data_IF_164416807979
#
_entry.id   IF_164416807979
#
_cell.length_a   1.000
_cell.length_b   1.000
_cell.length_c   1.000
_cell.angle_alpha   90.00
_cell.angle_beta   90.00
_cell.angle_gamma   90.00
#
_symmetry.space_group_name_H-M   'P 1'
#
loop_
_entity.id
_entity.type
_entity.pdbx_description
1 polymer ?
#
# COMPACT_ATOMS: atom_id res chain seq x y z
N UNK A 1 -26.50 4.39 -7.46
CA UNK A 1 -25.77 4.16 -5.86
C UNK A 1 -25.32 5.79 -5.28
N UNK A 2 -24.79 5.67 -3.98
CA UNK A 2 -23.70 6.20 -3.50
C UNK A 2 -22.59 6.67 -3.81
N UNK A 3 -21.91 7.89 -3.84
CA UNK A 3 -20.71 7.94 -4.41
C UNK A 3 -19.80 8.94 -3.38
N UNK A 4 -18.92 8.92 -3.44
CA UNK A 4 -17.96 10.55 -3.10
C UNK A 4 -17.26 10.86 -4.63
N UNK A 5 -18.02 11.25 -4.65
CA UNK A 5 -17.24 12.20 -5.77
C UNK A 5 -16.44 13.61 -5.53
N UNK A 6 -15.07 13.52 -6.43
CA UNK A 6 -14.10 15.24 -5.95
C UNK A 6 -14.44 15.92 -7.32
N UNK A 7 -15.63 16.76 -6.74
CA UNK A 7 -15.93 18.01 -7.91
C UNK A 7 -14.52 18.37 -8.95
N UNK A 8 -13.78 18.87 -7.98
CA UNK A 8 -12.45 19.49 -8.69
C UNK A 8 -11.36 18.84 -7.63
N UNK A 9 -9.99 18.65 -8.57
CA UNK A 9 -8.71 17.69 -7.33
C UNK A 9 -8.48 19.36 -6.65
N UNK A 10 -8.10 19.50 -5.13
CA UNK A 10 -7.86 20.76 -4.03
C UNK A 10 -8.13 19.80 -2.89
N UNK A 11 -8.76 20.85 -1.78
CA UNK A 11 -8.89 20.12 -0.53
C UNK A 11 -9.99 19.14 -0.17
N UNK A 12 -9.84 18.72 1.02
CA UNK A 12 -10.90 17.77 1.84
C UNK A 12 -12.75 18.47 1.52
N UNK A 13 -12.85 19.59 1.07
CA UNK A 13 -14.11 20.50 0.68
C UNK A 13 -14.74 19.85 -0.41
N UNK A 14 -13.83 19.53 -1.68
CA UNK A 14 -14.57 19.44 -2.82
C UNK A 14 -15.07 17.52 -2.46
N UNK A 15 -14.55 17.03 -2.08
CA UNK A 15 -15.64 15.96 -1.47
C UNK A 15 -17.61 16.28 -1.27
N UNK A 16 -17.70 15.83 -2.33
CA UNK A 16 -19.33 15.14 -2.21
C UNK A 16 -19.93 13.96 -2.37
N UNK A 17 -21.48 13.68 -1.72
CA UNK A 17 -21.65 12.51 -1.64
C UNK A 17 -22.66 12.73 -2.54
N UNK A 18 -22.51 12.09 -3.72
CA UNK A 18 -23.88 12.11 -4.90
C UNK A 18 -24.25 10.80 -5.25
N UNK A 19 -25.24 10.83 -5.84
CA UNK A 19 -25.74 9.44 -6.28
C UNK A 19 -25.73 9.65 -7.59
N UNK A 20 -24.81 8.60 -8.51
CA UNK A 20 -24.29 7.81 -9.61
C UNK A 20 -24.98 6.96 -10.34
N UNK A 21 -25.27 6.72 -11.30
CA UNK A 21 -25.48 5.22 -11.92
C UNK A 21 -24.20 4.13 -11.52
N UNK A 22 -25.14 2.55 -11.34
CA UNK A 22 -24.72 1.60 -10.88
C UNK A 22 -23.71 1.06 -12.12
N UNK A 23 -22.36 0.75 -11.99
CA UNK A 23 -22.09 0.66 -13.75
C UNK A 23 -22.16 -0.40 -13.94
N UNK A 24 -22.35 -0.96 -15.41
CA UNK A 24 -22.46 -2.27 -15.52
C UNK A 24 -20.57 -2.70 -15.94
N UNK A 25 -20.96 -4.15 -15.97
CA UNK A 25 -19.75 -4.74 -16.45
C UNK A 25 -19.83 -5.65 -17.20
N UNK A 26 -18.25 -5.96 -18.12
CA UNK A 26 -17.80 -6.50 -19.23
C UNK A 26 -17.85 -8.06 -18.58
N UNK A 27 -17.53 -8.87 -19.66
CA UNK A 27 -17.40 -10.29 -19.62
C UNK A 27 -16.44 -10.70 -18.36
N UNK A 28 -15.43 -10.32 -18.72
CA UNK A 28 -14.20 -10.32 -17.92
C UNK A 28 -13.98 -9.50 -16.41
N UNK A 29 -15.21 -9.05 -15.77
CA UNK A 29 -15.19 -7.92 -14.36
C UNK A 29 -16.29 -8.76 -13.96
N UNK A 30 -16.26 -8.11 -12.21
CA UNK A 30 -17.36 -8.25 -11.11
C UNK A 30 -17.79 -6.84 -10.97
N UNK A 31 -18.89 -7.07 -10.61
CA UNK A 31 -19.78 -6.19 -10.09
C UNK A 31 -19.66 -6.08 -8.81
N UNK A 32 -18.45 -5.43 -7.49
CA UNK A 32 -18.65 -5.60 -5.74
C UNK A 32 -19.41 -4.59 -5.00
N UNK A 33 -19.86 -5.11 -3.93
CA UNK A 33 -21.19 -4.34 -3.03
C UNK A 33 -19.67 -4.44 -2.35
N UNK A 34 -18.79 -2.47 -1.98
CA UNK A 34 -17.71 -2.30 -1.62
C UNK A 34 -18.66 -2.19 0.27
N UNK A 35 -17.15 -2.56 0.78
CA UNK A 35 -17.36 -2.63 2.53
C UNK A 35 -16.30 -2.38 2.99
N UNK A 36 -15.25 -2.28 2.87
CA UNK A 36 -14.36 -1.74 3.27
C UNK A 36 -13.13 -0.91 2.00
N UNK A 37 -13.11 0.56 2.58
CA UNK A 37 -11.51 0.69 1.82
C UNK A 37 -11.00 1.31 2.36
N UNK A 38 -9.16 1.34 1.85
CA UNK A 38 -8.33 1.66 2.61
C UNK A 38 -7.64 3.51 2.06
N UNK A 39 -6.98 4.00 2.54
CA UNK A 39 -6.89 5.66 2.67
C UNK A 39 -4.91 5.38 2.66
N UNK A 40 -4.70 5.70 1.57
CA UNK A 40 -3.67 5.56 1.29
C UNK A 40 -2.53 7.18 1.39
N UNK A 41 -1.67 7.32 1.07
CA UNK A 41 -0.98 8.93 0.80
C UNK A 41 -1.10 9.22 -0.75
N UNK A 42 -1.17 8.16 -1.52
CA UNK A 42 -1.27 8.55 -3.23
C UNK A 42 -2.55 8.90 -2.91
N UNK A 43 -3.71 8.65 -2.43
CA UNK A 43 -5.61 9.35 -2.23
C UNK A 43 -5.34 10.38 -2.01
N UNK A 44 -4.50 11.12 -1.37
CA UNK A 44 -4.48 12.57 -0.81
C UNK A 44 -3.93 13.29 -1.77
N UNK A 45 -2.34 12.53 -2.26
CA UNK A 45 -2.07 13.28 -3.55
C UNK A 45 -2.41 13.54 -4.88
N UNK A 46 -3.73 12.41 -5.37
CA UNK A 46 -4.54 12.85 -6.07
C UNK A 46 -5.46 13.43 -5.97
N UNK A 47 -6.18 13.54 -5.07
CA UNK A 47 -6.94 14.66 -4.31
C UNK A 47 -6.59 15.61 -4.27
N UNK A 48 -5.61 15.92 -4.29
CA UNK A 48 -4.87 17.49 -4.28
C UNK A 48 -4.03 18.10 -5.44
N UNK A 49 -3.24 17.09 -5.89
CA UNK A 49 -2.28 17.95 -7.22
C UNK A 49 -3.04 17.47 -8.41
N UNK A 50 -3.33 18.84 -9.17
CA UNK A 50 -3.80 18.94 -10.52
C UNK A 50 -2.04 18.60 -11.30
N UNK A 51 -1.12 18.48 -11.13
CA UNK A 51 0.19 17.80 -11.97
C UNK A 51 -0.38 15.88 -12.12
N UNK A 52 -0.85 15.74 -11.69
CA UNK A 52 -1.60 14.46 -11.09
C UNK A 52 -2.71 13.98 -12.31
N UNK A 53 -3.34 15.14 -12.60
CA UNK A 53 -4.77 14.65 -13.26
C UNK A 53 -4.66 13.77 -14.40
N UNK A 54 -4.12 13.18 -15.16
CA UNK A 54 -3.85 12.27 -16.23
C UNK A 54 -4.55 10.90 -15.74
N UNK A 55 -4.34 10.49 -14.14
CA UNK A 55 -4.80 9.17 -13.30
C UNK A 55 -6.33 9.02 -13.96
N UNK A 56 -7.08 10.24 -13.85
CA UNK A 56 -8.20 10.25 -14.12
C UNK A 56 -8.66 9.56 -15.66
N UNK A 57 -7.81 10.24 -16.24
CA UNK A 57 -8.21 9.95 -17.92
C UNK A 57 -9.34 10.33 -18.47
N UNK A 58 -10.55 10.45 -18.79
CA UNK A 58 -11.65 10.93 -19.45
C UNK A 58 -12.67 10.08 -18.49
N UNK A 59 -12.44 9.82 -17.17
CA UNK A 59 -13.18 9.16 -16.26
C UNK A 59 -14.30 10.26 -15.65
N UNK A 60 -15.61 10.48 -16.14
CA UNK A 60 -16.34 11.42 -14.77
C UNK A 60 -17.82 10.38 -14.33
N UNK A 61 -17.87 10.81 -12.90
CA UNK A 61 -17.43 11.59 -12.26
C UNK A 61 -15.92 10.91 -11.52
N UNK A 62 -15.59 12.10 -11.04
CA UNK A 62 -14.30 11.92 -10.28
C UNK A 62 -14.37 10.85 -8.91
N UNK A 63 -13.95 10.07 -9.10
CA UNK A 63 -14.53 9.36 -8.26
C UNK A 63 -12.97 8.56 -7.31
N UNK A 64 -12.56 8.62 -6.19
CA UNK A 64 -11.07 8.06 -5.79
C UNK A 64 -10.80 6.66 -5.48
N UNK A 65 -9.51 6.11 -5.11
CA UNK A 65 -9.26 5.06 -4.41
C UNK A 65 -9.14 3.96 -5.21
N UNK A 66 -8.35 3.32 -4.50
CA UNK A 66 -7.67 1.66 -5.60
C UNK A 66 -8.29 0.86 -5.21
N UNK A 67 -7.75 0.42 -3.20
CA UNK A 67 -8.22 -0.41 -2.07
C UNK A 67 -9.30 -0.71 -2.64
N UNK A 68 -10.07 -2.28 -2.42
CA UNK A 68 -11.19 -2.20 -2.20
C UNK A 68 -11.08 -3.49 -1.19
N UNK A 69 -11.93 -3.52 -0.55
CA UNK A 69 -12.78 -5.43 0.15
C UNK A 69 -14.25 -5.33 -0.12
N UNK A 70 -15.26 -6.13 -0.34
CA UNK A 70 -16.51 -6.31 -0.94
C UNK A 70 -17.13 -7.87 -1.59
N UNK A 71 -18.41 -7.90 -1.30
CA UNK A 71 -19.04 -8.64 -1.96
C UNK A 71 -19.14 -9.02 -3.18
N UNK A 72 -18.82 -9.77 -4.24
CA UNK A 72 -19.52 -10.20 -5.31
C UNK A 72 -21.02 -10.05 -5.66
N UNK A 73 -21.52 -8.94 -6.58
CA UNK A 73 -23.25 -9.43 -6.48
C UNK A 73 -23.78 -9.43 -7.77
N UNK A 74 -21.90 -9.21 -8.66
CA UNK A 74 -22.79 -10.01 -9.95
C UNK A 74 -21.56 -10.19 -10.80
N UNK A 75 -21.13 -11.33 -11.89
CA UNK A 75 -20.05 -11.41 -12.73
C UNK A 75 -20.36 -11.83 -14.11
N UNK A 76 -19.30 -11.12 -14.98
CA UNK A 76 -19.12 -12.01 -16.84
C UNK A 76 -19.29 -12.90 -16.41
N UNK A 77 -19.65 -13.29 -18.25
CA UNK A 77 -19.35 -14.81 -18.58
C UNK A 77 -18.26 -15.71 -18.42
N UNK A 78 -17.29 -14.34 -18.54
CA UNK A 78 -15.75 -15.68 -18.63
C UNK A 78 -15.13 -15.46 -17.19
N UNK A 79 -15.99 -14.79 -16.27
CA UNK A 79 -15.29 -14.68 -14.84
C UNK A 79 -15.46 -16.32 -14.54
N UNK A 80 -14.59 -17.18 -13.67
CA UNK A 80 -14.59 -18.63 -13.56
C UNK A 80 -13.92 -19.14 -12.22
N UNK A 81 -13.08 -18.04 -11.68
CA UNK A 81 -12.54 -18.16 -9.92
C UNK A 81 -12.89 -17.34 -9.20
N UNK A 82 -14.07 -16.70 -9.54
CA UNK A 82 -15.25 -16.14 -8.57
C UNK A 82 -16.55 -16.35 -8.68
N UNK A 83 -17.21 -16.51 -7.70
CA UNK A 83 -18.49 -16.80 -7.49
C UNK A 83 -19.14 -15.59 -7.29
N UNK A 84 -20.85 -15.47 -7.70
CA UNK A 84 -21.39 -14.51 -7.00
C UNK A 84 -21.45 -14.75 -5.37
N UNK A 85 -21.24 -14.13 -4.37
CA UNK A 85 -21.42 -14.20 -2.66
C UNK A 85 -20.42 -14.19 -2.56
N UNK A 86 -18.98 -14.49 -2.89
CA UNK A 86 -17.74 -14.39 -2.57
C UNK A 86 -17.33 -12.72 -1.98
N UNK A 87 -16.58 -12.94 -0.86
CA UNK A 87 -15.94 -11.77 -0.32
C UNK A 87 -14.59 -11.68 -0.90
N UNK A 88 -14.52 -10.85 -1.72
CA UNK A 88 -13.25 -10.26 -2.57
C UNK A 88 -12.21 -9.28 -1.58
N UNK A 89 -11.36 -8.98 -2.43
CA UNK A 89 -10.05 -7.76 -2.39
C UNK A 89 -9.30 -7.52 -3.16
N UNK A 90 -8.87 -6.13 -2.92
CA UNK A 90 -7.69 -6.54 -4.49
C UNK A 90 -7.80 -4.19 -5.02
N UNK A 91 -6.69 -4.36 -5.67
CA UNK A 91 -5.95 -3.27 -6.20
C UNK A 91 -6.52 -2.95 -7.54
N UNK A 92 -7.47 -1.99 -7.74
CA UNK A 92 -8.25 -1.99 -8.91
C UNK A 92 -7.12 -0.56 -9.69
N UNK A 93 -6.72 -1.50 -10.55
CA UNK A 93 -6.52 -0.20 -12.09
C UNK A 93 -5.24 0.55 -12.13
N UNK A 94 -4.53 0.28 -10.99
CA UNK A 94 -3.09 1.00 -10.53
C UNK A 94 -2.39 1.16 -11.83
N UNK A 95 -2.15 2.46 -12.16
CA UNK A 95 -1.75 3.82 -11.48
C UNK A 95 -3.68 4.24 -12.40
N UNK A 96 -3.95 4.03 -12.84
CA UNK A 96 -5.26 4.34 -13.21
C UNK A 96 -6.39 4.41 -12.21
N UNK A 97 -7.15 5.54 -12.20
CA UNK A 97 -8.15 5.34 -11.10
C UNK A 97 -9.17 4.43 -10.72
N UNK A 98 -9.02 3.91 -9.68
CA UNK A 98 -10.09 2.66 -9.21
C UNK A 98 -11.41 2.45 -9.06
N UNK A 99 -11.38 4.13 -8.34
CA UNK A 99 -12.83 4.61 -8.46
C UNK A 99 -13.63 3.48 -7.23
N UNK A 100 -12.86 3.04 -6.10
CA UNK A 100 -13.19 2.49 -5.00
C UNK A 100 -14.29 3.29 -4.19
N UNK A 101 -14.69 4.96 -4.06
CA UNK A 101 -15.07 5.31 -3.11
C UNK A 101 -16.83 5.49 -3.63
N UNK A 102 -16.95 3.94 -3.83
CA UNK A 102 -18.42 4.52 -4.23
C UNK A 102 -19.32 2.72 -3.40
N UNK A 103 -20.34 3.42 -3.48
CA UNK A 103 -21.09 1.69 -2.59
C UNK A 103 -20.99 0.28 -3.30
N UNK A 104 -20.81 0.65 -4.93
CA UNK A 104 -20.38 -0.18 -5.73
C UNK A 104 -19.07 -0.52 -6.65
N UNK A 105 -18.52 -0.97 -7.22
CA UNK A 105 -17.21 -0.72 -8.18
C UNK A 105 -17.38 -2.08 -9.34
N UNK A 106 -16.72 -1.33 -10.25
CA UNK A 106 -16.41 -2.48 -11.12
C UNK A 106 -14.90 -2.83 -11.24
N UNK A 107 -14.82 -4.33 -10.69
CA UNK A 107 -13.16 -4.87 -11.24
C UNK A 107 -12.96 -5.61 -11.96
N UNK A 108 -11.86 -5.85 -12.83
CA UNK A 108 -11.74 -6.98 -13.56
C UNK A 108 -10.95 -8.20 -12.32
N UNK A 109 -11.56 -9.34 -12.69
CA UNK A 109 -11.51 -10.69 -12.32
C UNK A 109 -9.94 -11.06 -11.68
N UNK A 110 -9.48 -10.69 -12.71
CA UNK A 110 -7.68 -10.92 -12.93
C UNK A 110 -6.98 -10.14 -11.68
N UNK A 111 -7.84 -8.78 -10.82
CA UNK A 111 -7.06 -8.01 -10.15
C UNK A 111 -7.22 -8.13 -8.85
N UNK A 112 -8.09 -9.41 -8.83
CA UNK A 112 -8.53 -9.39 -7.40
C UNK A 112 -8.18 -10.74 -6.72
N UNK A 113 -8.32 -11.37 -5.53
CA UNK A 113 -8.60 -12.38 -4.21
C UNK A 113 -9.31 -12.56 -3.61
N UNK A 114 -9.94 -13.74 -3.29
CA UNK A 114 -10.83 -14.23 -2.22
C UNK A 114 -10.44 -13.69 -0.82
N UNK A 115 -11.33 -13.14 -0.52
CA UNK A 115 -10.73 -12.90 0.83
C UNK A 115 -10.74 -13.91 1.75
N UNK A 116 -9.93 -14.22 2.58
CA UNK A 116 -10.05 -15.27 3.85
C UNK A 116 -11.28 -14.81 4.95
N UNK A 117 -11.80 -16.10 5.27
CA UNK A 117 -12.94 -16.39 6.36
C UNK A 117 -12.15 -15.52 7.88
N UNK A 118 -11.28 -15.45 8.11
CA UNK A 118 -10.57 -15.21 9.41
C UNK A 118 -10.49 -14.10 9.81
N UNK A 119 -10.30 -13.05 8.01
CA UNK A 119 -10.19 -11.59 8.66
C UNK A 119 -11.65 -10.42 8.77
N UNK A 120 -11.36 -9.23 8.77
CA UNK A 120 -12.59 -8.32 8.73
C UNK A 120 -12.51 -8.05 7.11
N UNK A 121 -13.28 -7.23 6.52
CA UNK A 121 -13.29 -6.59 5.38
C UNK A 121 -12.34 -5.11 5.63
N UNK A 122 -11.80 -4.44 6.63
CA UNK A 122 -10.83 -3.74 7.00
C UNK A 122 -9.48 -4.02 7.03
N UNK A 123 -9.63 -5.03 7.71
CA UNK A 123 -8.37 -5.88 7.07
C UNK A 123 -7.74 -6.28 5.78
N UNK A 124 -8.79 -6.81 5.30
CA UNK A 124 -8.71 -7.43 4.14
C UNK A 124 -8.23 -5.70 2.91
N UNK A 125 -8.77 -4.87 3.09
CA UNK A 125 -8.60 -3.86 2.46
C UNK A 125 -7.58 -2.69 3.09
N UNK A 126 -7.05 -2.58 3.88
CA UNK A 126 -5.69 -2.66 4.38
C UNK A 126 -4.74 -3.04 4.03
N UNK A 127 -4.57 -4.31 3.02
CA UNK A 127 -3.52 -5.40 3.04
C UNK A 127 -3.49 -5.25 1.26
N UNK A 128 -4.02 -4.15 0.77
CA UNK A 128 -4.83 -4.31 -0.92
C UNK A 128 -2.86 -3.59 -1.07
N UNK A 129 -3.13 -2.47 -1.76
CA UNK A 129 -2.11 -1.81 -2.13
C UNK A 129 -1.11 -1.52 -1.26
N UNK A 130 -0.42 -1.29 0.36
CA UNK A 130 0.25 -1.35 0.80
C UNK A 130 0.82 -2.62 0.63
N UNK A 131 0.06 -3.71 0.86
CA UNK A 131 0.70 -5.35 0.71
C UNK A 131 2.04 -5.22 -0.37
N UNK A 132 1.05 -5.32 -1.44
CA UNK A 132 1.61 -5.13 -3.21
C UNK A 132 2.66 -4.03 -2.98
N UNK A 133 2.74 -2.65 -1.97
CA UNK A 133 3.97 -1.83 -2.43
C UNK A 133 5.33 -2.58 -1.53
N UNK A 134 4.74 -3.37 -0.43
CA UNK A 134 5.79 -4.34 0.03
C UNK A 134 6.30 -5.40 -0.44
N UNK A 135 5.62 -6.05 -0.75
CA UNK A 135 5.64 -7.49 -1.60
C UNK A 135 6.56 -7.60 -3.11
N UNK A 136 5.95 -6.81 -3.88
CA UNK A 136 6.62 -7.08 -5.53
C UNK A 136 7.85 -6.81 -5.60
N UNK A 137 8.78 -5.45 -4.89
CA UNK A 137 9.42 -5.09 -4.52
C UNK A 137 10.99 -5.44 -3.87
N UNK A 138 10.26 -6.66 -2.81
CA UNK A 138 11.02 -7.90 -2.16
C UNK A 138 11.03 -9.00 -2.84
N UNK A 139 9.94 -9.27 -3.98
CA UNK A 139 10.21 -10.58 -4.51
C UNK A 139 11.05 -10.22 -5.85
N UNK A 140 11.16 -8.71 -6.36
CA UNK A 140 12.36 -8.63 -7.16
C UNK A 140 13.57 -8.21 -6.71
N UNK A 141 13.99 -8.32 -6.04
CA UNK A 141 15.44 -8.46 -5.48
C UNK A 141 15.73 -9.94 -4.87
N UNK A 142 14.39 -10.28 -4.24
CA UNK A 142 14.94 -11.74 -3.53
C UNK A 142 16.07 -11.39 -2.28
N UNK A 143 14.86 -11.55 -0.94
CA UNK A 143 15.82 -11.85 0.40
C UNK A 143 16.65 -13.61 0.34
N UNK A 144 17.18 -13.21 0.46
CA UNK A 144 18.20 -14.39 1.21
C UNK A 144 17.96 -14.80 2.87
N UNK A 145 18.08 -16.02 3.28
CA UNK A 145 18.43 -16.71 4.20
C UNK A 145 19.15 -15.79 4.96
N UNK A 146 19.13 -14.98 5.99
CA UNK A 146 20.20 -14.15 7.06
C UNK A 146 20.61 -12.79 6.17
N UNK A 147 19.89 -12.40 5.12
CA UNK A 147 19.58 -10.82 4.44
C UNK A 147 19.86 -9.78 5.51
N UNK A 148 20.53 -8.81 5.89
CA UNK A 148 20.67 -8.00 7.03
C UNK A 148 19.78 -6.84 5.72
N UNK A 149 18.17 -6.54 6.40
CA UNK A 149 17.03 -5.78 5.65
C UNK A 149 16.95 -4.42 6.52
N UNK A 150 17.30 -3.28 6.02
CA UNK A 150 16.57 -2.49 6.91
C UNK A 150 15.42 -1.80 5.96
N UNK A 151 14.72 -1.67 7.25
CA UNK A 151 13.04 -0.73 6.76
C UNK A 151 12.96 0.48 7.52
N UNK A 152 12.57 1.41 6.31
CA UNK A 152 12.82 2.45 7.03
C UNK A 152 11.16 3.18 7.04
N UNK A 153 10.96 3.76 7.99
CA UNK A 153 9.07 4.10 8.71
C UNK A 153 8.62 2.74 8.41
N UNK A 154 9.31 1.92 9.36
CA UNK A 154 8.58 0.53 9.84
C UNK A 154 7.42 0.27 10.14
N UNK A 155 6.53 1.00 11.04
CA UNK A 155 5.71 1.26 11.65
C UNK A 155 4.74 2.06 10.86
N UNK A 156 4.84 2.42 9.93
CA UNK A 156 4.09 3.10 8.75
C UNK A 156 3.14 2.09 8.28
N UNK A 157 2.55 2.46 6.92
CA UNK A 157 1.40 1.59 6.35
C UNK A 157 1.83 0.69 5.69
N UNK A 158 2.72 0.92 4.88
CA UNK A 158 3.70 -0.10 3.87
C UNK A 158 4.81 -0.76 4.95
N UNK A 159 5.36 -0.43 6.01
CA UNK A 159 6.56 -0.48 6.63
C UNK A 159 6.18 -1.26 7.26
N UNK A 160 4.78 -1.78 8.18
CA UNK A 160 4.48 -2.90 8.69
C UNK A 160 4.52 -3.96 7.86
N UNK A 161 3.88 -4.02 6.59
CA UNK A 161 4.37 -5.18 6.01
C UNK A 161 5.53 -5.84 5.60
N UNK A 162 6.31 -4.83 5.17
CA UNK A 162 7.72 -4.70 4.66
C UNK A 162 8.23 -5.58 5.96
N UNK A 163 8.40 -5.06 7.37
CA UNK A 163 8.70 -6.02 8.48
C UNK A 163 8.52 -7.32 8.04
N UNK A 164 6.91 -8.08 8.24
CA UNK A 164 6.81 -9.32 8.23
C UNK A 164 7.12 -9.90 6.95
N UNK A 165 6.92 -9.03 5.51
CA UNK A 165 7.55 -9.62 4.89
C UNK A 165 8.75 -10.61 4.61
N UNK A 166 9.60 -9.48 4.61
CA UNK A 166 10.98 -9.35 5.13
C UNK A 166 11.17 -10.82 5.89
N UNK A 167 10.68 -10.62 6.76
CA UNK A 167 10.89 -11.60 7.98
C UNK A 167 10.34 -13.49 7.11
N UNK A 168 9.27 -12.89 6.95
CA UNK A 168 8.59 -14.46 6.04
C UNK A 168 9.85 -15.41 5.14
N UNK A 169 10.64 -14.09 4.23
CA UNK A 169 11.49 -14.47 3.20
C UNK A 169 12.81 -14.80 4.20
N UNK A 170 13.13 -14.60 5.59
CA UNK A 170 13.99 -15.11 5.90
C UNK A 170 14.99 -13.86 6.22
N UNK A 171 15.08 -13.14 5.76
CA UNK A 171 16.03 -11.88 6.36
C UNK A 171 15.63 -11.77 7.77
N UNK A 172 17.00 -10.79 8.07
CA UNK A 172 17.42 -10.34 9.10
C UNK A 172 16.88 -8.74 9.24
N UNK A 173 15.69 -8.58 10.09
CA UNK A 173 14.92 -7.32 9.89
C UNK A 173 15.27 -6.36 10.56
N UNK A 174 16.42 -5.15 10.61
CA UNK A 174 16.30 -3.79 11.17
C UNK A 174 14.83 -2.89 10.75
N UNK A 175 14.31 -2.77 11.87
CA UNK A 175 13.32 -1.63 11.97
C UNK A 175 13.85 -0.31 12.48
N UNK A 176 13.57 0.59 11.26
CA UNK A 176 13.48 2.20 11.97
C UNK A 176 12.12 2.58 11.80
N UNK A 177 11.94 3.56 12.74
CA UNK A 177 11.06 3.85 13.18
C UNK A 177 10.96 4.91 14.51
N UNK A 178 10.37 6.11 15.09
CA UNK A 178 9.54 6.27 16.29
C UNK A 178 9.88 5.19 17.21
N UNK A 179 10.59 5.69 18.51
CA UNK A 179 10.66 5.36 19.78
C UNK A 179 8.94 4.29 20.34
N UNK A 180 8.25 5.84 19.99
CA UNK A 180 7.07 5.14 20.27
C UNK A 180 6.24 3.91 19.57
N UNK A 181 6.83 3.25 18.27
CA UNK A 181 6.39 2.24 17.76
C UNK A 181 7.12 1.09 17.68
N UNK A 182 8.25 1.00 18.73
CA UNK A 182 8.95 -0.26 19.09
C UNK A 182 8.28 -1.16 19.44
N UNK A 183 7.46 -1.31 20.36
CA UNK A 183 7.09 -2.49 20.65
C UNK A 183 5.82 -3.27 19.54
N UNK A 184 5.68 -2.44 18.88
CA UNK A 184 4.92 -2.38 17.50
C UNK A 184 5.88 -3.35 16.39
N UNK A 185 6.43 -2.74 16.19
CA UNK A 185 7.64 -3.46 14.76
C UNK A 185 8.04 -4.79 15.43
N UNK A 186 8.37 -4.38 16.71
CA UNK A 186 9.31 -5.68 17.30
C UNK A 186 8.29 -6.69 16.96
N UNK A 187 7.19 -6.68 17.76
CA UNK A 187 6.02 -7.53 17.58
C UNK A 187 5.69 -8.20 16.72
N UNK A 188 5.54 -7.32 15.22
CA UNK A 188 5.50 -7.90 13.64
C UNK A 188 6.85 -8.61 13.23
N UNK A 189 7.73 -8.98 14.16
CA UNK A 189 8.67 -9.61 14.12
C UNK A 189 10.34 -9.32 13.55
N UNK A 190 10.51 -7.82 13.58
CA UNK A 190 11.51 -7.33 13.60
C UNK A 190 12.72 -8.03 14.74
N UNK A 191 13.79 -8.05 13.96
CA UNK A 191 15.18 -8.44 15.13
C UNK A 191 15.85 -7.60 15.83
N UNK A 192 16.15 -5.87 14.95
CA UNK A 192 16.71 -5.16 15.72
C UNK A 192 15.76 -3.68 15.73
N UNK A 193 15.86 -2.91 16.03
CA UNK A 193 15.05 -1.36 16.40
C UNK A 193 15.81 -0.36 16.40
N UNK A 194 15.92 0.45 16.05
CA UNK A 194 16.51 1.80 15.53
C UNK A 194 15.86 2.94 15.59
N UNK A 195 15.56 3.46 16.79
CA UNK A 195 15.03 4.89 16.81
C UNK A 195 15.74 6.31 16.54
N UNK A 196 14.64 6.66 14.99
CA UNK A 196 15.76 8.16 14.03
C UNK A 196 15.82 8.84 14.94
N UNK A 197 14.62 9.11 16.42
CA UNK A 197 15.13 10.50 16.70
C UNK A 197 16.30 10.21 18.31
N UNK A 198 17.03 9.25 18.57
CA UNK A 198 17.48 9.21 19.23
C UNK A 198 19.48 9.60 18.58
N UNK A 199 19.50 9.62 16.86
CA UNK A 199 20.88 10.06 16.70
C UNK A 199 20.88 9.49 14.88
N UNK A 200 21.45 10.10 14.17
CA UNK A 200 22.06 9.27 12.75
C UNK A 200 21.94 7.96 12.88
N UNK A 201 20.84 7.53 12.03
CA UNK A 201 20.88 5.82 11.75
C UNK A 201 22.03 5.31 11.19
N UNK A 202 22.53 6.19 10.08
CA UNK A 202 23.95 5.60 9.48
C UNK A 202 25.07 5.62 9.97
N UNK A 203 25.33 6.32 11.34
CA UNK A 203 26.07 5.85 11.94
C UNK A 203 26.12 4.84 13.19
N UNK A 204 25.14 4.09 13.02
CA UNK A 204 24.57 2.77 14.32
C UNK A 204 24.30 1.26 13.10
N UNK A 205 23.75 1.85 11.84
CA UNK A 205 23.34 1.17 10.90
C UNK A 205 24.54 0.38 9.86
N UNK A 206 25.08 -0.41 10.03
CA UNK A 206 26.03 -0.97 8.60
C UNK A 206 25.80 -1.83 8.22
N UNK A 207 26.43 -2.47 7.23
CA UNK A 207 26.38 -4.15 6.41
C UNK A 207 25.40 -4.58 6.11
N UNK A 208 24.16 -3.83 5.19
CA UNK A 208 22.99 -3.92 5.03
C UNK A 208 22.66 -4.38 3.57
N UNK A 209 22.43 -5.32 3.37
CA UNK A 209 21.97 -6.23 2.13
C UNK A 209 20.85 -5.47 1.16
N UNK A 210 19.88 -5.06 2.02
CA UNK A 210 18.64 -4.42 1.43
C UNK A 210 18.41 -3.83 2.25
N UNK A 211 17.90 -2.22 1.39
CA UNK A 211 17.09 -1.52 1.99
C UNK A 211 15.41 -1.18 1.74
N UNK A 212 14.73 -1.18 2.19
CA UNK A 212 13.33 -0.93 1.87
C UNK A 212 13.13 0.60 2.32
N UNK A 213 13.03 1.52 1.73
CA UNK A 213 13.36 3.16 1.43
C UNK A 213 11.41 3.60 1.38
N UNK A 214 10.82 3.70 2.59
CA UNK A 214 9.69 4.62 2.76
C UNK A 214 9.55 5.78 3.09
N UNK A 215 10.41 6.52 3.82
CA UNK A 215 10.34 7.75 4.01
C UNK A 215 10.66 8.74 3.32
N UNK A 216 9.35 9.32 2.91
CA UNK A 216 9.18 11.15 2.27
C UNK A 216 10.05 11.59 2.54
N UNK A 217 11.80 12.24 2.62
CA UNK A 217 12.36 13.08 2.84
C UNK A 217 13.54 13.54 1.74
N UNK A 218 13.95 14.69 1.52
CA UNK A 218 14.72 14.92 0.59
C UNK A 218 16.00 13.98 1.15
N UNK A 219 16.89 13.59 0.68
CA UNK A 219 18.34 12.84 0.98
C UNK A 219 18.06 11.97 1.63
N UNK A 220 17.29 11.32 2.12
CA UNK A 220 16.87 10.20 2.72
C UNK A 220 17.45 8.93 2.30
N UNK A 221 17.05 8.61 1.23
CA UNK A 221 17.58 7.51 0.33
C UNK A 221 19.27 7.85 0.29
N UNK A 222 19.61 9.22 -0.12
CA UNK A 222 21.48 9.37 0.14
C UNK A 222 22.00 8.85 1.32
N UNK A 223 21.44 9.15 2.56
CA UNK A 223 21.56 7.95 3.73
C UNK A 223 21.52 6.80 3.76
N UNK A 224 20.40 6.29 3.34
CA UNK A 224 20.24 5.17 3.40
C UNK A 224 21.00 4.38 2.18
N UNK A 225 21.76 5.06 1.30
CA UNK A 225 23.05 4.39 0.45
C UNK A 225 24.16 3.96 1.40
N UNK A 226 24.17 5.22 2.71
CA UNK A 226 25.57 4.87 3.10
C UNK A 226 26.00 3.29 4.26
N UNK A 227 25.03 2.75 4.53
CA UNK A 227 24.75 1.66 5.09
C UNK A 227 24.69 0.60 4.73
N UNK A 228 24.36 0.77 2.85
CA UNK A 228 24.89 -0.55 2.66
C UNK A 228 25.60 -1.18 2.02
N UNK A 229 26.43 -2.49 1.53
CA UNK A 229 27.22 -3.50 1.30
C UNK A 229 27.33 -3.15 0.31
N UNK A 230 28.65 -2.85 -0.38
CA UNK A 230 28.62 -3.19 -2.11
C UNK A 230 27.83 -4.01 -2.82
N UNK A 231 27.58 -4.12 -3.96
CA UNK A 231 26.52 -5.15 -4.33
C UNK A 231 25.02 -5.13 -3.54
N UNK A 232 24.80 -4.65 -2.61
CA UNK A 232 23.47 -4.19 -1.80
C UNK A 232 22.13 -3.48 -2.46
N UNK A 233 21.32 -3.82 -2.68
CA UNK A 233 20.07 -3.14 -3.41
C UNK A 233 19.05 -1.92 -1.90
N UNK A 234 18.94 -0.83 -2.77
CA UNK A 234 17.94 0.25 -1.96
C UNK A 234 16.74 -0.02 -3.04
N UNK A 235 15.57 0.28 -2.17
CA UNK A 235 14.20 0.02 -2.70
C UNK A 235 13.39 1.38 -2.52
N UNK A 236 13.20 2.42 -3.56
CA UNK A 236 12.37 3.87 -3.41
C UNK A 236 11.11 3.50 -3.43
N UNK A 237 9.91 3.13 -2.41
CA UNK A 237 8.94 3.18 -2.47
C UNK A 237 7.98 4.22 -2.96
N UNK A 238 8.67 5.72 -2.81
CA UNK A 238 7.98 6.88 -2.90
C UNK A 238 8.18 8.09 -4.10
N UNK A 239 9.48 7.51 -4.21
CA UNK A 239 9.99 8.37 -5.49
C UNK A 239 11.38 7.80 -6.38
N UNK A 240 11.21 8.66 -7.38
CA UNK A 240 12.26 7.73 -8.15
C UNK A 240 13.67 8.45 -8.04
N UNK A 241 14.70 7.47 -8.35
CA UNK A 241 16.24 7.46 -7.53
C UNK A 241 16.38 8.56 -9.02
N UNK A 242 16.81 10.28 -8.47
CA UNK A 242 17.88 11.51 -9.05
C UNK A 242 18.63 11.08 -10.05
N UNK A 243 19.70 12.01 -10.65
CA UNK A 243 20.51 11.57 -11.18
C UNK A 243 21.74 11.75 -10.46
N UNK A 244 21.81 12.40 -9.34
CA UNK A 244 22.58 12.56 -8.43
C UNK A 244 22.79 11.04 -7.69
N UNK A 245 21.79 10.50 -7.04
CA UNK A 245 21.70 9.64 -6.76
C UNK A 245 22.18 8.19 -7.21
N UNK A 246 21.90 8.17 -8.55
CA UNK A 246 22.10 7.01 -9.31
C UNK A 246 23.31 7.01 -9.56
N UNK A 247 23.98 8.27 -9.25
CA UNK A 247 25.62 8.95 -9.47
C UNK A 247 26.36 8.04 -8.21
N UNK A 248 25.73 8.26 -7.14
CA UNK A 248 26.04 7.68 -5.75
C UNK A 248 26.13 6.61 -5.87
N UNK A 249 25.15 5.98 -6.09
CA UNK A 249 24.79 4.44 -6.27
C UNK A 249 25.97 3.82 -6.82
N UNK A 250 25.84 4.00 -8.39
CA UNK A 250 26.99 4.00 -9.24
C UNK A 250 28.62 3.60 -8.09
N UNK A 251 28.61 4.91 -7.86
CA UNK A 251 30.06 5.12 -7.07
C UNK A 251 29.93 4.00 -5.66
N UNK A 252 29.19 3.47 -4.86
CA UNK A 252 28.71 2.56 -3.76
C UNK A 252 29.05 1.47 -4.50
N UNK A 253 28.85 1.02 -5.85
CA UNK A 253 28.58 -0.38 -6.27
C UNK A 253 26.97 -0.75 -5.88
N UNK A 254 26.10 0.04 -5.43
CA UNK A 254 24.74 -0.04 -5.20
C UNK A 254 23.65 -0.04 -6.52
N UNK A 255 22.68 -1.46 -6.12
CA UNK A 255 21.50 -1.12 -7.14
C UNK A 255 20.40 -0.73 -6.42
N UNK A 256 20.39 0.62 -6.88
CA UNK A 256 19.42 1.49 -6.38
C UNK A 256 17.99 2.41 -7.44
N UNK A 257 16.80 1.62 -7.24
CA UNK A 257 15.71 1.92 -7.84
C UNK A 257 14.68 2.56 -7.21
N UNK A 258 13.64 2.71 -8.18
CA UNK A 258 12.31 3.18 -7.41
C UNK A 258 10.91 1.74 -8.36
N UNK A 259 10.28 1.61 -7.42
CA UNK A 259 9.20 0.46 -7.57
C UNK A 259 7.88 0.79 -7.29
N UNK A 260 6.96 1.32 -8.27
CA UNK A 260 6.02 1.51 -9.00
C UNK A 260 5.24 0.13 -8.87
N UNK A 261 4.23 -0.14 -8.01
CA UNK A 261 3.00 -1.27 -8.14
C UNK A 261 2.08 -1.56 -8.89
N UNK A 262 2.34 -2.79 -9.74
CA UNK A 262 1.00 -3.13 -10.75
C UNK A 262 -0.08 -3.62 -10.15
N UNK A 263 -1.47 -3.72 -10.30
CA UNK A 263 -2.41 -4.52 -10.05
C UNK A 263 -1.76 -6.30 -10.13
N UNK A 264 -2.30 -7.22 -9.67
CA UNK A 264 -1.99 -8.42 -9.88
C UNK A 264 -2.18 -9.36 -8.78
N UNK A 265 -3.90 -10.31 -9.47
CA UNK A 265 -4.64 -10.69 -9.11
C UNK A 265 -3.66 -12.24 -8.18
N UNK A 266 -2.56 -12.50 -8.72
CA UNK A 266 -1.65 -13.69 -8.41
C UNK A 266 -0.98 -13.81 -7.24
N UNK A 267 -0.58 -11.95 -6.79
CA UNK A 267 0.16 -11.10 -5.37
C UNK A 267 -0.81 -11.10 -4.45
N UNK A 268 -2.20 -10.60 -5.36
CA UNK A 268 -3.21 -10.86 -3.92
C UNK A 268 -3.42 -12.31 -3.33
N UNK A 269 -3.78 -13.03 -4.54
CA UNK A 269 -3.65 -14.21 -4.17
C UNK A 269 -2.38 -15.03 -2.97
N UNK A 270 -1.24 -14.79 -3.00
CA UNK A 270 -0.10 -14.63 -2.42
C UNK A 270 -0.46 -14.31 -0.80
N UNK A 271 -0.94 -12.99 -1.12
CA UNK A 271 -1.06 -12.06 0.19
C UNK A 271 -2.26 -12.50 1.02
N UNK A 272 -3.74 -13.17 0.46
CA UNK A 272 -4.74 -13.56 0.90
C UNK A 272 -4.19 -15.13 1.72
N UNK A 273 -3.38 -15.96 0.99
CA UNK A 273 -2.61 -17.08 2.04
C UNK A 273 -1.98 -16.57 2.98
N UNK A 274 -1.14 -15.88 3.12
CA UNK A 274 -0.26 -15.24 4.08
C UNK A 274 -1.47 -14.98 5.39
N UNK A 275 -2.41 -13.97 4.72
CA UNK A 275 -3.50 -13.89 5.58
C UNK A 275 -4.10 -14.30 6.52
N UNK A 276 -4.85 -16.04 5.95
CA UNK A 276 -5.06 -17.12 6.04
C UNK A 276 -4.60 -17.44 7.05
N UNK A 277 -3.33 -17.60 6.76
CA UNK A 277 -2.11 -18.77 7.58
C UNK A 277 -1.54 -17.80 8.99
N UNK A 278 -2.05 -16.85 9.16
CA UNK A 278 -1.74 -15.65 10.17
C UNK A 278 -0.26 -15.28 9.93
N UNK A 279 0.25 -15.62 9.26
CA UNK A 279 2.07 -14.91 8.66
C UNK A 279 1.89 -13.80 8.15
N UNK A 280 0.98 -12.79 7.87
CA UNK A 280 0.45 -11.53 7.58
C UNK A 280 -0.65 -10.71 8.66
N UNK A 281 -0.27 -9.99 9.39
CA UNK A 281 -1.04 -9.49 10.00
C UNK A 281 -1.15 -8.11 9.85
N UNK A 282 -2.27 -7.78 9.41
CA UNK A 282 -2.48 -6.21 8.91
C UNK A 282 -2.57 -5.66 10.21
N UNK A 283 -2.41 -4.02 10.37
CA UNK A 283 -2.87 -2.79 11.43
C UNK A 283 -3.56 -1.70 11.11
N UNK A 284 -4.62 -2.33 11.15
CA UNK A 284 -5.73 -1.40 11.04
C UNK A 284 -5.79 0.03 12.35
N UNK A 285 -4.91 0.96 12.39
CA UNK A 285 -5.61 1.82 13.50
C UNK A 285 -6.06 2.91 13.64
N UNK A 286 -7.26 3.13 12.85
CA UNK A 286 -8.06 3.66 12.58
C UNK A 286 -9.31 3.47 11.64
N UNK A 287 -10.65 3.41 12.24
CA UNK A 287 -11.54 2.89 10.97
C UNK A 287 -12.43 4.70 11.31
N UNK A 288 -12.60 4.94 9.99
CA UNK A 288 -13.88 6.30 9.87
C UNK A 288 -15.42 5.78 9.35
N UNK A 289 -16.25 6.32 9.53
CA UNK A 289 -17.52 5.84 8.59
C UNK A 289 -17.34 6.62 6.81
N UNK A 290 -18.13 5.96 6.07
CA UNK A 290 -18.09 6.05 5.09
C UNK A 290 -18.16 7.93 4.58
N UNK A 291 -18.93 8.59 6.08
CA UNK A 291 -19.56 10.17 5.94
C UNK A 291 -18.36 11.01 6.27
N UNK A 292 -17.24 9.61 6.87
CA UNK A 292 -16.29 10.69 7.32
C UNK A 292 -14.64 11.00 6.37
N UNK A 293 -14.75 10.15 5.29
CA UNK A 293 -13.89 10.67 3.85
C UNK A 293 -12.90 11.42 4.59
N UNK A 294 -13.79 12.73 4.42
CA UNK A 294 -12.72 14.32 4.43
C UNK A 294 -11.74 13.73 6.09
N UNK A 295 -12.09 13.45 7.20
CA UNK A 295 -11.38 13.36 8.30
C UNK A 295 -10.53 12.47 7.74
N UNK A 296 -10.79 11.25 7.22
CA UNK A 296 -9.38 10.09 7.08
C UNK A 296 -8.31 10.69 5.86
N UNK A 297 -8.81 11.88 4.97
CA UNK A 297 -7.74 12.11 4.49
C UNK A 297 -7.43 13.12 5.18
N UNK A 298 -7.45 13.71 5.68
CA UNK A 298 -6.58 15.16 6.46
C UNK A 298 -5.73 14.05 8.04
N UNK A 299 -6.14 13.01 8.01
CA UNK A 299 -5.22 11.90 9.10
C UNK A 299 -3.92 11.61 8.45
N UNK A 300 -4.50 10.82 6.98
CA UNK A 300 -2.92 10.23 6.40
C UNK A 300 -2.52 11.48 6.27
N UNK A 301 -2.60 12.59 5.82
CA UNK A 301 -1.72 13.51 5.85
C UNK A 301 -0.74 13.87 6.72
N UNK A 302 -0.90 13.50 7.88
CA UNK A 302 -0.04 13.81 9.16
C UNK A 302 0.88 12.91 8.94
N UNK A 303 1.12 11.77 8.17
CA UNK A 303 1.85 11.00 7.75
C UNK A 303 3.09 10.73 9.02
N UNK A 304 1.87 9.94 10.05
CA UNK A 304 2.62 9.72 11.39
C UNK A 304 1.83 8.16 11.77
N UNK A 305 1.07 8.18 11.08
CA UNK A 305 -0.13 6.53 11.05
C UNK A 305 0.77 5.50 11.29
N UNK A 306 0.19 4.86 12.25
CA UNK A 306 0.49 3.05 12.51
C UNK A 306 -0.33 2.81 11.84
N UNK A 307 0.77 1.86 10.82
CA UNK A 307 -0.40 1.07 10.35
C UNK A 307 -0.71 1.83 9.34
N UNK A 308 -2.44 1.03 9.51
CA UNK A 308 -3.53 1.78 8.04
C UNK A 308 -4.90 2.28 8.82
N UNK A 309 -5.43 3.34 7.44
CA UNK A 309 -6.30 3.88 7.75
C UNK A 309 -7.41 3.26 6.95
N UNK A 310 -8.51 2.85 7.47
CA UNK A 310 -9.85 2.05 6.75
C UNK A 310 -11.04 2.73 6.85
N UNK A 311 -11.57 2.39 5.85
CA UNK A 311 -13.17 3.44 5.52
C UNK A 311 -14.37 1.48 5.90
N UNK A 312 -14.76 2.25 6.48
CA UNK A 312 -16.25 1.00 7.21
C UNK A 312 -17.14 1.74 5.72
N UNK A 313 -17.97 0.88 5.28
CA UNK A 313 -19.31 1.12 4.41
C UNK A 313 -20.26 1.18 4.70
N UNK A 314 -20.70 0.90 6.09
CA UNK A 314 -21.45 0.45 6.84
C UNK A 314 -22.28 1.37 7.68
#
# INVERSE_FOLDING_TARGET
MKAIVLKEQGGVENFTFEFVPVPNIKDDEVLIKVKAVSINPADAIVRENKSVSWIFGEELPLILGWDVSGQVVEKGANVTNIEIGDDVFGVLKHPNIGRTYAEFVVAPASQLAVKPKNISHEQAAASALAALTALQPINKVGIKENDRVLITAAGGGVGHFAVQFAKYFGGYVLALASGAKKDFVIGLGADEFIDYQKGPFEEVVKDIDLVIEAVKADGHINRSMEVLKPGGSLISLWSGITADEALKAKRLNIHAFYNMITYSGPDMEFVAKLLQEGKLVPHVSQVFSWTEIAKAHLEIEKGHTQGKIVIAMD
#
